data_IF_293207005827
#
_entry.id   IF_293207005827
#
_cell.length_a   1.000
_cell.length_b   1.000
_cell.length_c   1.000
_cell.angle_alpha   90.00
_cell.angle_beta   90.00
_cell.angle_gamma   90.00
#
_symmetry.space_group_name_H-M   'P 1'
#
loop_
_entity.id
_entity.type
_entity.pdbx_description
1 polymer ?
#
# COMPACT_ATOMS: atom_id res chain seq x y z
N UNK A 1 -3.10 -6.56 24.10
CA UNK A 1 -4.39 -5.98 23.70
C UNK A 1 -4.26 -5.13 22.93
N UNK A 2 -4.79 -3.69 23.59
CA UNK A 2 -5.13 -2.35 23.44
C UNK A 2 -4.04 -2.50 21.62
N UNK A 3 -2.41 -2.29 21.91
CA UNK A 3 -2.19 -2.12 20.72
C UNK A 3 -2.11 -3.31 19.38
N UNK A 4 -2.52 -4.22 19.80
CA UNK A 4 -3.22 -5.42 18.68
C UNK A 4 -4.51 -4.58 17.73
N UNK A 5 -5.19 -4.47 18.88
CA UNK A 5 -6.22 -3.87 18.34
C UNK A 5 -6.56 -2.35 17.98
N UNK A 6 -5.58 -1.49 17.95
CA UNK A 6 -5.66 -0.86 16.81
C UNK A 6 -4.33 -0.88 15.87
N UNK A 7 -3.63 -1.46 15.64
CA UNK A 7 -2.92 -2.12 14.41
C UNK A 7 -4.27 -2.73 13.51
N UNK A 8 -5.22 -3.72 14.14
CA UNK A 8 -5.92 -4.17 13.24
C UNK A 8 -7.40 -3.14 12.68
N UNK A 9 -7.46 -2.34 13.42
CA UNK A 9 -7.95 -0.95 12.90
C UNK A 9 -7.77 -0.33 11.84
N UNK A 10 -6.66 0.08 12.04
CA UNK A 10 -5.53 0.64 11.17
C UNK A 10 -5.66 -0.14 9.76
N UNK A 11 -5.24 -1.39 10.14
CA UNK A 11 -5.27 -2.70 8.84
C UNK A 11 -6.73 -2.41 8.01
N UNK A 12 -7.76 -2.56 8.42
CA UNK A 12 -9.00 -2.50 8.05
C UNK A 12 -9.21 -0.95 7.67
N UNK A 13 -9.16 0.39 8.48
CA UNK A 13 -9.20 1.63 7.71
C UNK A 13 -8.21 1.58 6.43
N UNK A 14 -6.93 1.37 6.21
CA UNK A 14 -6.47 1.32 5.10
C UNK A 14 -6.60 0.48 3.75
N UNK A 15 -7.12 -0.57 4.00
CA UNK A 15 -8.04 -1.04 3.06
C UNK A 15 -9.35 -0.90 2.96
N UNK A 16 -10.19 -0.09 3.27
CA UNK A 16 -11.46 -0.09 2.84
C UNK A 16 -10.73 1.73 2.38
N UNK A 17 -10.11 2.39 2.99
CA UNK A 17 -9.97 3.47 1.87
C UNK A 17 -8.48 3.18 0.89
N UNK A 18 -8.51 2.61 0.73
CA UNK A 18 -7.49 1.76 -0.51
C UNK A 18 -8.89 1.65 -1.75
N UNK A 19 -9.63 1.15 -1.65
CA UNK A 19 -11.05 0.61 -2.12
C UNK A 19 -11.44 2.04 -2.73
N UNK A 20 -11.71 2.83 -1.70
CA UNK A 20 -12.41 4.12 -1.75
C UNK A 20 -11.19 4.92 -3.10
N UNK A 21 -10.54 5.13 -2.15
CA UNK A 21 -9.53 6.10 -3.23
C UNK A 21 -9.18 5.07 -4.52
N UNK A 22 -9.08 3.85 -4.74
CA UNK A 22 -8.96 3.95 -6.18
C UNK A 22 -10.18 3.81 -7.24
N UNK A 23 -11.61 4.00 -6.42
CA UNK A 23 -12.82 4.07 -7.24
C UNK A 23 -12.60 5.57 -7.54
N UNK A 24 -12.49 6.61 -6.41
CA UNK A 24 -12.36 7.83 -6.48
C UNK A 24 -11.48 8.65 -7.52
N UNK A 25 -10.42 8.17 -7.73
CA UNK A 25 -9.27 8.87 -8.38
C UNK A 25 -9.36 7.84 -10.15
N UNK A 26 -9.85 7.44 -10.19
CA UNK A 26 -10.82 6.63 -11.62
C UNK A 26 -11.73 7.73 -12.01
N UNK A 27 -12.65 8.18 -11.60
CA UNK A 27 -13.79 8.83 -12.02
C UNK A 27 -13.00 10.17 -11.68
N UNK A 28 -12.21 10.62 -10.97
CA UNK A 28 -11.53 11.92 -11.25
C UNK A 28 -10.38 12.34 -12.05
N UNK A 29 -10.24 11.24 -12.22
CA UNK A 29 -8.54 11.86 -13.19
C UNK A 29 -8.95 11.75 -14.76
N UNK A 30 -8.48 13.52 -14.77
CA UNK A 30 -8.47 14.13 -16.82
C UNK A 30 -7.33 13.28 -17.34
N UNK A 31 -6.16 12.99 -16.81
CA UNK A 31 -4.87 11.94 -17.12
C UNK A 31 -4.49 10.59 -17.25
N UNK A 32 -4.56 9.73 -17.55
CA UNK A 32 -4.81 8.49 -17.47
C UNK A 32 -3.59 7.81 -17.75
N UNK A 33 -2.64 8.74 -18.56
CA UNK A 33 -1.32 7.91 -18.83
C UNK A 33 -0.47 8.62 -18.38
N UNK A 34 -0.66 9.66 -17.40
CA UNK A 34 0.61 9.80 -16.53
C UNK A 34 1.15 9.35 -15.12
N UNK A 35 2.10 9.28 -14.18
CA UNK A 35 2.82 8.62 -13.15
C UNK A 35 1.50 9.06 -12.33
N UNK A 36 1.91 8.75 -10.71
CA UNK A 36 1.15 9.17 -9.59
C UNK A 36 1.92 10.53 -9.76
N UNK A 37 1.06 11.56 -9.27
CA UNK A 37 1.34 13.16 -8.74
C UNK A 37 1.64 12.96 -7.39
N UNK A 38 2.53 14.18 -6.96
CA UNK A 38 3.01 13.88 -5.23
C UNK A 38 1.79 13.90 -4.43
N UNK A 39 0.68 14.30 -4.53
CA UNK A 39 -0.10 14.31 -3.68
C UNK A 39 -0.85 12.87 -3.97
N UNK A 40 -1.38 12.33 -4.95
CA UNK A 40 -1.76 10.71 -4.96
C UNK A 40 -0.84 10.06 -4.43
N UNK A 41 0.62 10.17 -4.47
CA UNK A 41 1.45 9.08 -4.04
C UNK A 41 1.49 9.30 -2.27
N UNK A 42 1.05 9.79 -2.01
CA UNK A 42 0.39 9.68 -0.16
C UNK A 42 -0.64 9.29 -0.39
N UNK A 43 -1.57 9.24 -0.80
CA UNK A 43 -2.68 8.42 -0.88
C UNK A 43 -2.54 6.59 -0.73
N UNK A 44 -1.68 6.55 -2.01
CA UNK A 44 -1.59 5.07 -2.29
C UNK A 44 -0.41 5.02 -1.16
N UNK A 45 0.32 4.90 -0.93
CA UNK A 45 1.39 4.87 -0.02
C UNK A 45 1.19 4.88 1.60
N UNK A 46 0.13 5.64 1.65
CA UNK A 46 -0.03 5.32 3.48
C UNK A 46 -1.03 3.91 4.03
N UNK A 47 -1.63 4.34 2.82
CA UNK A 47 -2.50 2.83 3.19
C UNK A 47 -1.74 1.41 2.96
N UNK A 48 -1.03 1.35 2.24
CA UNK A 48 0.29 0.09 1.79
C UNK A 48 1.29 0.25 3.09
N UNK A 49 1.58 0.88 3.65
CA UNK A 49 2.07 1.38 4.97
C UNK A 49 1.43 0.47 6.08
N UNK A 50 0.18 0.07 6.29
CA UNK A 50 -0.70 -0.33 7.12
C UNK A 50 -1.06 -2.07 6.29
N UNK A 51 -1.33 -1.83 5.35
CA UNK A 51 -1.97 -3.26 4.79
C UNK A 51 -1.18 -3.61 2.99
N UNK A 52 0.06 -3.33 2.84
CA UNK A 52 1.12 -3.49 1.60
C UNK A 52 0.21 -4.32 0.72
N UNK A 53 0.05 -6.20 1.02
CA UNK A 53 -0.71 -6.58 -0.18
C UNK A 53 -1.76 -6.09 -0.21
N UNK A 54 -2.61 -6.04 0.24
CA UNK A 54 -4.13 -6.04 0.30
C UNK A 54 -4.16 -4.72 -0.70
N UNK A 55 -3.78 -3.30 -0.22
CA UNK A 55 -3.97 -2.21 -0.81
C UNK A 55 -3.11 -2.18 -2.17
N UNK A 56 -1.96 -2.70 -1.88
CA UNK A 56 -1.00 -2.73 -3.44
C UNK A 56 -1.68 -3.65 -4.22
N UNK A 57 -2.63 -4.74 -4.05
CA UNK A 57 -3.51 -5.39 -4.80
C UNK A 57 -4.81 -5.01 -5.36
N UNK A 58 -5.77 -4.19 -4.35
CA UNK A 58 -6.10 -3.22 -4.65
C UNK A 58 -6.13 -2.34 -5.85
N UNK A 59 -5.14 -1.08 -5.85
CA UNK A 59 -4.56 -0.32 -6.71
C UNK A 59 -4.00 -0.96 -8.10
N UNK A 60 -3.16 -2.03 -7.75
CA UNK A 60 -2.67 -2.61 -8.93
C UNK A 60 -4.07 -3.26 -9.96
N UNK A 61 -5.30 -3.94 -9.48
CA UNK A 61 -6.27 -4.50 -10.32
C UNK A 61 -6.81 -3.98 -10.78
N UNK A 62 -7.16 -2.79 -9.75
CA UNK A 62 -8.35 -1.83 -9.95
C UNK A 62 -7.95 -0.79 -11.35
N UNK A 63 -6.28 -0.74 -11.50
CA UNK A 63 -6.23 0.37 -12.04
C UNK A 63 -5.46 0.00 -13.44
N UNK A 64 -4.90 -1.26 -13.51
CA UNK A 64 -4.19 -1.82 -14.47
C UNK A 64 -4.34 -1.59 -15.74
N UNK A 65 -6.12 -1.45 -16.10
CA UNK A 65 -6.90 -1.65 -17.23
C UNK A 65 -6.45 0.16 -17.44
N UNK A 66 -6.94 1.08 -16.58
CA UNK A 66 -7.40 2.58 -16.98
C UNK A 66 -6.59 2.75 -17.02
N UNK A 67 -5.28 2.87 -15.95
CA UNK A 67 -4.25 3.35 -15.94
C UNK A 67 -2.59 2.84 -15.67
N UNK A 68 -2.37 2.34 -16.40
CA UNK A 68 -1.22 0.56 -16.48
C UNK A 68 -0.14 1.73 -15.44
N UNK A 69 0.30 2.71 -15.92
CA UNK A 69 1.63 3.40 -15.10
C UNK A 69 1.36 3.52 -13.93
N UNK A 70 -0.01 4.04 -13.07
CA UNK A 70 -0.14 4.01 -11.84
C UNK A 70 -0.39 3.25 -11.07
N UNK A 71 -0.57 2.13 -11.55
CA UNK A 71 -0.83 0.51 -11.22
C UNK A 71 0.24 0.21 -11.28
N UNK A 72 1.36 0.37 -11.93
CA UNK A 72 2.57 -0.16 -11.79
C UNK A 72 3.50 0.33 -10.76
N UNK A 73 3.29 1.95 -11.16
CA UNK A 73 3.80 2.69 -9.28
C UNK A 73 3.58 1.99 -8.32
N UNK A 74 2.32 1.57 -8.06
CA UNK A 74 1.71 1.58 -6.54
C UNK A 74 2.38 0.05 -6.41
N UNK A 75 1.66 -0.86 -7.54
CA UNK A 75 2.58 -1.94 -7.43
C UNK A 75 3.91 -1.82 -6.74
N UNK A 76 5.07 -1.04 -7.40
CA UNK A 76 6.23 -0.90 -6.73
C UNK A 76 6.57 -0.49 -5.70
N UNK A 77 5.56 0.28 -4.87
CA UNK A 77 5.88 1.05 -3.64
C UNK A 77 5.00 -0.10 -2.71
N UNK A 78 4.44 -0.98 -3.05
CA UNK A 78 3.65 -2.32 -2.20
C UNK A 78 4.75 -3.30 -2.23
N UNK A 79 6.12 -3.40 -2.99
CA UNK A 79 6.77 -3.83 -2.68
C UNK A 79 8.23 -3.63 -2.10
N UNK A 80 8.51 -2.27 -2.50
CA UNK A 80 8.89 -1.63 -1.56
C UNK A 80 8.97 -1.62 -0.04
N UNK A 81 7.65 -1.67 0.02
CA UNK A 81 7.55 -1.22 1.61
C UNK A 81 7.10 -3.11 2.32
N UNK A 82 6.91 -3.53 1.78
CA UNK A 82 7.02 -5.33 1.79
C UNK A 82 8.49 -5.59 1.55
N UNK A 83 9.39 -4.96 1.18
CA UNK A 83 11.15 -5.41 1.61
C UNK A 83 11.42 -4.87 2.58
N UNK A 84 10.95 -3.36 2.94
CA UNK A 84 11.13 -2.76 4.18
C UNK A 84 10.83 -3.27 5.50
N UNK A 85 9.63 -3.59 5.46
CA UNK A 85 9.09 -4.87 6.77
C UNK A 85 9.91 -6.07 7.06
N UNK A 86 10.12 -6.79 5.84
CA UNK A 86 10.96 -7.98 5.73
C UNK A 86 12.78 -7.51 6.38
N UNK A 87 13.03 -7.08 5.87
CA UNK A 87 14.44 -6.51 6.26
C UNK A 87 14.11 -5.74 7.80
N UNK A 88 13.24 -4.79 8.17
CA UNK A 88 13.66 -4.87 9.35
C UNK A 88 13.05 -5.67 10.62
N UNK A 89 12.31 -6.68 9.76
CA UNK A 89 12.10 -8.03 10.23
C UNK A 89 13.54 -8.87 10.91
N UNK A 90 14.43 -9.27 9.92
CA UNK A 90 15.38 -10.02 9.78
C UNK A 90 16.08 -8.96 10.91
N UNK A 91 16.25 -8.12 10.75
CA UNK A 91 17.32 -6.81 11.69
C UNK A 91 16.69 -7.55 13.59
N UNK A 92 15.42 -7.05 13.54
CA UNK A 92 15.13 -7.85 15.13
C UNK A 92 15.04 -8.95 15.48
N UNK A 93 15.16 -10.04 14.51
CA UNK A 93 15.35 -11.13 15.06
C UNK A 93 16.59 -11.62 15.16
N UNK A 94 17.61 -11.15 14.37
CA UNK A 94 19.31 -11.49 14.77
C UNK A 94 19.66 -10.36 16.03
N UNK A 95 18.99 -9.15 16.06
CA UNK A 95 19.39 -8.42 17.00
C UNK A 95 18.49 -9.57 18.76
N UNK A 96 17.50 -9.86 18.58
CA UNK A 96 16.97 -10.31 19.79
C UNK A 96 17.25 -11.77 20.37
N UNK A 97 17.94 -12.39 18.68
CA UNK A 97 18.42 -13.88 19.33
C UNK A 97 17.76 -14.95 19.29
N UNK A 98 16.41 -14.76 18.40
CA UNK A 98 15.51 -15.19 18.24
C UNK A 98 15.63 -15.78 17.24
N UNK A 99 15.93 -17.34 16.83
CA UNK A 99 16.05 -18.03 16.05
C UNK A 99 14.96 -18.92 16.11
N UNK A 100 14.56 -19.39 14.77
CA UNK A 100 13.30 -20.44 14.75
C UNK A 100 13.79 -21.09 14.57
#
# INVERSE_FOLDING_TARGET
>A
MIIQNLWTVLFIVATVYSVYYSRKLKETVNDKSSELISNEILHVVVPEIFSPIIAGAVYFYSWRKSMPKKASQANKYSWIIIGIFVFFGIIWNSLTGNSY
#
